data_IF_615022242227
#
_entry.id   IF_615022242227
#
_cell.length_a   1.000
_cell.length_b   1.000
_cell.length_c   1.000
_cell.angle_alpha   90.00
_cell.angle_beta   90.00
_cell.angle_gamma   90.00
#
_symmetry.space_group_name_H-M   'P 1'
#
loop_
_entity.id
_entity.type
_entity.pdbx_description
1 polymer ?
#
# COMPACT_ATOMS: atom_id res chain seq x y z
N UNK A 1 6.45 15.89 23.33
CA UNK A 1 6.89 14.59 22.43
C UNK A 1 5.64 13.66 22.73
N UNK A 2 4.67 14.01 21.69
CA UNK A 2 3.19 13.18 21.66
C UNK A 2 3.49 11.64 20.66
N UNK A 3 3.46 10.84 21.64
CA UNK A 3 3.65 9.47 20.95
C UNK A 3 2.34 9.13 20.08
N UNK A 4 2.04 9.38 19.16
CA UNK A 4 1.45 8.49 17.76
C UNK A 4 1.11 6.87 18.52
N UNK A 5 0.43 7.15 19.27
CA UNK A 5 -0.55 5.73 18.99
C UNK A 5 -1.07 4.88 18.11
N UNK A 6 -0.26 3.88 17.38
CA UNK A 6 -0.46 3.26 16.14
C UNK A 6 -2.19 2.49 16.73
N UNK A 7 -2.93 2.48 15.79
CA UNK A 7 -4.12 2.14 15.88
C UNK A 7 -4.04 0.67 15.32
N UNK A 8 -3.89 -0.47 16.32
CA UNK A 8 -4.00 -1.87 15.63
C UNK A 8 -5.01 -1.84 14.60
N UNK A 9 -4.49 -2.49 13.01
CA UNK A 9 -6.02 -2.94 12.33
C UNK A 9 -7.31 -3.60 13.05
N UNK A 10 -8.56 -3.23 12.80
CA UNK A 10 -8.97 -3.90 13.46
C UNK A 10 -9.39 -5.86 13.14
N UNK A 11 -8.58 -5.79 12.13
CA UNK A 11 -8.37 -7.43 11.85
C UNK A 11 -6.76 -7.38 11.18
N UNK A 12 -6.75 -8.74 11.63
CA UNK A 12 -5.10 -9.09 11.42
C UNK A 12 -5.32 -9.61 9.74
N UNK A 13 -4.87 -8.64 8.95
CA UNK A 13 -4.78 -8.46 7.34
C UNK A 13 -3.78 -9.30 6.91
N UNK A 14 -2.27 -8.64 7.74
CA UNK A 14 -1.35 -9.91 7.47
C UNK A 14 -1.12 -11.08 8.44
N UNK A 15 -0.60 -12.01 7.53
CA UNK A 15 0.27 -13.13 8.12
C UNK A 15 1.26 -12.60 9.60
N UNK A 16 2.11 -11.68 9.33
CA UNK A 16 2.75 -11.09 9.84
C UNK A 16 2.47 -9.95 10.50
N UNK A 17 2.44 -9.58 12.27
CA UNK A 17 1.64 -8.24 12.50
C UNK A 17 2.76 -6.94 12.60
N UNK A 18 3.74 -7.39 11.81
CA UNK A 18 5.02 -6.54 11.50
C UNK A 18 4.72 -6.28 9.73
N UNK A 19 3.35 -6.39 9.26
CA UNK A 19 2.89 -5.79 8.07
C UNK A 19 1.68 -4.69 8.35
N UNK A 20 0.86 -4.82 8.91
CA UNK A 20 0.02 -4.29 9.11
C UNK A 20 0.11 -2.75 9.54
N UNK A 21 1.20 -2.58 10.18
CA UNK A 21 1.85 -0.94 10.57
C UNK A 21 2.24 -0.64 8.70
N UNK A 22 2.43 -0.89 8.33
CA UNK A 22 2.97 -0.61 6.98
C UNK A 22 1.45 -0.20 5.70
N UNK A 23 0.45 -0.57 5.94
CA UNK A 23 -0.48 -0.79 5.86
C UNK A 23 -1.34 0.54 6.22
N UNK A 24 -1.60 -0.25 7.91
CA UNK A 24 -1.57 1.42 8.51
C UNK A 24 -1.10 2.54 8.06
N UNK A 25 0.01 2.42 8.23
CA UNK A 25 0.50 3.91 7.64
C UNK A 25 0.58 4.52 6.04
N UNK A 26 0.28 3.10 5.17
CA UNK A 26 -0.06 4.06 3.97
C UNK A 26 -1.57 4.32 4.02
N UNK A 27 -2.19 3.98 5.01
CA UNK A 27 -3.87 4.77 4.98
C UNK A 27 -3.56 5.58 5.99
N UNK A 28 -3.51 5.67 6.60
CA UNK A 28 -2.97 6.89 7.67
C UNK A 28 -2.64 7.84 6.66
N UNK A 29 -1.47 7.56 5.50
CA UNK A 29 -0.85 8.81 4.70
C UNK A 29 -1.74 8.99 3.47
N UNK A 30 -2.94 8.71 2.98
CA UNK A 30 -3.80 8.40 2.26
C UNK A 30 -2.65 7.71 1.06
N UNK A 31 -2.09 6.79 1.04
CA UNK A 31 -1.35 6.52 0.01
C UNK A 31 -2.08 5.96 -0.75
N UNK A 32 -1.64 6.33 -2.27
CA UNK A 32 -2.62 5.56 -3.41
C UNK A 32 -1.73 4.08 -3.32
N UNK A 33 -0.46 3.36 -3.61
CA UNK A 33 0.14 2.30 -3.34
C UNK A 33 1.49 2.52 -2.57
N UNK A 34 1.34 0.77 -2.67
CA UNK A 34 2.83 0.56 -1.59
C UNK A 34 3.55 0.40 -2.70
N UNK A 35 5.02 0.30 -2.51
CA UNK A 35 5.70 -0.29 -3.68
C UNK A 35 6.84 -1.61 -2.75
N UNK A 36 6.54 -2.57 -3.02
CA UNK A 36 7.43 -3.54 -2.23
C UNK A 36 8.15 -4.63 -3.14
N UNK A 37 9.01 -5.52 -2.80
CA UNK A 37 9.95 -6.10 -3.78
C UNK A 37 8.96 -7.98 -2.94
N UNK A 38 8.56 -7.68 -0.91
CA UNK A 38 8.08 -8.83 -0.44
C UNK A 38 6.89 -9.49 -0.78
N UNK A 39 6.70 -10.84 -1.17
CA UNK A 39 5.96 -11.89 -1.62
C UNK A 39 4.68 -11.66 -0.86
N UNK A 40 5.01 -11.63 0.49
CA UNK A 40 3.85 -11.66 1.11
C UNK A 40 2.45 -10.47 1.29
N UNK A 41 3.55 -9.33 1.02
CA UNK A 41 2.91 -8.22 1.37
C UNK A 41 1.93 -7.81 -0.60
N UNK A 42 3.11 -8.56 -1.54
CA UNK A 42 2.43 -8.63 -3.09
C UNK A 42 1.31 -9.57 -3.15
N UNK A 43 1.00 -10.47 -2.27
CA UNK A 43 0.17 -11.33 -2.60
C UNK A 43 -1.16 -10.76 -2.01
N UNK A 44 -1.62 -9.88 -1.31
CA UNK A 44 -2.70 -8.90 -0.96
C UNK A 44 -3.01 -8.45 -2.54
N UNK A 45 -2.05 -8.34 -3.39
CA UNK A 45 -2.26 -6.84 -4.42
C UNK A 45 -3.05 -5.92 -4.35
N UNK A 46 -4.12 -5.65 -3.34
CA UNK A 46 -5.00 -4.41 -3.11
C UNK A 46 -5.45 -4.36 -1.71
N UNK A 47 -5.09 -3.45 -1.01
CA UNK A 47 -5.92 -3.16 0.20
C UNK A 47 -6.77 -2.20 0.24
N UNK A 48 -8.07 -2.56 0.49
CA UNK A 48 -8.74 -1.34 0.36
C UNK A 48 -8.93 -0.27 -0.64
N UNK A 49 -8.50 0.95 -0.44
CA UNK A 49 -7.89 1.44 -1.84
C UNK A 49 -6.14 1.88 -1.89
N UNK A 50 -5.46 0.70 -1.53
CA UNK A 50 -4.17 1.12 -1.47
C UNK A 50 -3.96 -0.14 -2.33
N UNK A 51 -2.77 0.38 -3.44
CA UNK A 51 -2.81 -0.82 -4.45
C UNK A 51 -1.34 -1.19 -4.10
N UNK A 52 -0.88 -2.53 -3.85
CA UNK A 52 0.58 -3.46 -3.36
C UNK A 52 1.47 -3.69 -4.44
N UNK A 53 2.09 -3.09 -5.31
CA UNK A 53 2.80 -3.20 -6.54
C UNK A 53 4.48 -3.46 -6.42
N UNK A 54 4.81 -4.20 -7.40
CA UNK A 54 6.60 -4.36 -7.30
C UNK A 54 6.63 -2.96 -8.06
N UNK A 55 8.27 -2.32 -8.17
CA UNK A 55 8.76 -1.46 -8.44
C UNK A 55 8.81 -1.83 -10.22
N UNK A 56 8.72 -2.48 -10.07
CA UNK A 56 8.39 -3.16 -12.08
C UNK A 56 6.42 -2.62 -12.44
N UNK A 57 6.10 -2.95 -11.52
CA UNK A 57 4.61 -2.97 -11.48
C UNK A 57 4.22 -1.18 -11.63
N UNK A 58 4.76 -0.75 -10.30
CA UNK A 58 4.64 0.87 -10.03
C UNK A 58 5.31 1.55 -11.32
N UNK A 59 6.17 1.23 -12.00
CA UNK A 59 6.98 1.70 -13.41
C UNK A 59 5.69 2.01 -14.58
N UNK A 60 5.23 0.86 -14.91
CA UNK A 60 4.17 0.45 -15.56
C UNK A 60 2.71 1.40 -15.25
N UNK A 61 2.17 1.89 -14.09
CA UNK A 61 1.39 2.54 -13.45
C UNK A 61 1.26 3.55 -13.44
N UNK A 62 2.61 4.33 -13.33
CA UNK A 62 2.96 5.50 -13.88
C UNK A 62 2.97 6.21 -15.13
N UNK A 63 3.63 5.03 -16.27
CA UNK A 63 3.55 5.07 -17.66
C UNK A 63 1.80 5.23 -18.12
N UNK A 64 1.29 4.72 -17.50
CA UNK A 64 -0.40 4.56 -17.69
C UNK A 64 -0.94 5.89 -17.51
N UNK A 65 -0.63 6.38 -16.34
CA UNK A 65 -1.52 7.36 -15.64
C UNK A 65 -1.66 8.89 -16.74
N UNK A 66 -0.07 8.98 -17.64
CA UNK A 66 0.21 9.92 -18.49
C UNK A 66 -1.11 9.67 -19.61
N UNK A 67 -1.49 8.93 -19.84
CA UNK A 67 -2.58 8.73 -21.26
C UNK A 67 -4.32 8.81 -21.14
N UNK A 68 -4.66 9.26 -20.25
CA UNK A 68 -6.09 9.66 -20.00
C UNK A 68 -5.98 10.98 -19.82
N UNK A 69 -5.55 11.93 -20.25
CA UNK A 69 -6.04 13.54 -20.37
C UNK A 69 -5.55 13.90 -21.94
N UNK A 70 -6.53 13.14 -22.86
CA UNK A 70 -7.09 14.39 -24.17
C UNK A 70 -8.81 13.00 -24.50
N UNK A 71 -9.82 13.26 -24.12
CA UNK A 71 -10.86 13.32 -24.73
C UNK A 71 -11.00 14.98 -25.10
#
# INVERSE_FOLDING_TARGET
>A
MEKIKAFPLKEKICRDPDDDWILSTALEGEANCIITGDRDLLTLSKYQEIFILKPEEFWKFESTSSSTISQ
#
